data_IF_217483999540
#
_entry.id   IF_217483999540
#
_cell.length_a   1.000
_cell.length_b   1.000
_cell.length_c   1.000
_cell.angle_alpha   90.00
_cell.angle_beta   90.00
_cell.angle_gamma   90.00
#
_symmetry.space_group_name_H-M   'P 1'
#
loop_
_entity.id
_entity.type
_entity.pdbx_description
1 polymer ?
#
# COMPACT_ATOMS: atom_id res chain seq x y z
N UNK A 1 -7.97 11.90 -9.61
CA UNK A 1 -6.10 12.05 -9.44
C UNK A 1 -5.74 11.95 -10.66
N UNK A 2 -4.44 13.26 -11.02
CA UNK A 2 -4.02 13.56 -12.58
C UNK A 2 -3.08 12.18 -12.09
N UNK A 3 -3.09 11.59 -13.68
CA UNK A 3 -1.93 10.32 -13.43
C UNK A 3 -0.35 10.76 -13.70
N UNK A 4 0.15 10.81 -12.46
CA UNK A 4 1.93 11.07 -13.03
C UNK A 4 2.19 10.80 -14.11
N UNK A 5 2.91 11.69 -14.94
CA UNK A 5 3.62 11.00 -16.12
C UNK A 5 5.09 10.57 -15.63
N UNK A 6 4.69 9.04 -16.32
CA UNK A 6 6.14 8.65 -16.28
C UNK A 6 7.38 9.07 -17.66
N UNK A 7 8.72 9.52 -17.04
CA UNK A 7 9.41 10.10 -17.73
C UNK A 7 10.45 8.84 -18.67
N UNK A 8 11.95 9.52 -18.25
CA UNK A 8 12.93 8.88 -18.76
C UNK A 8 12.95 7.30 -18.19
N UNK A 9 13.27 6.26 -18.43
CA UNK A 9 13.65 5.44 -18.49
C UNK A 9 15.03 4.61 -18.94
N UNK A 10 15.68 5.26 -20.19
CA UNK A 10 16.84 4.63 -21.00
C UNK A 10 17.84 4.59 -20.07
N UNK A 11 18.83 3.51 -20.11
CA UNK A 11 19.44 3.44 -18.63
C UNK A 11 19.56 2.30 -18.15
N UNK A 12 17.78 2.13 -17.95
CA UNK A 12 17.35 1.18 -16.90
C UNK A 12 17.61 0.17 -17.26
N UNK A 13 18.45 -1.63 -16.86
CA UNK A 13 18.71 -2.63 -17.48
C UNK A 13 17.06 -3.79 -17.15
N UNK A 14 16.60 -4.18 -18.51
CA UNK A 14 15.92 -4.97 -18.31
C UNK A 14 15.82 -6.45 -17.37
N UNK A 15 14.71 -6.85 -16.34
CA UNK A 15 14.82 -7.58 -15.73
C UNK A 15 13.79 -8.75 -16.30
N UNK A 16 14.57 -10.11 -16.41
CA UNK A 16 13.53 -11.10 -16.97
C UNK A 16 12.62 -11.46 -15.49
N UNK A 17 11.15 -11.47 -16.42
CA UNK A 17 10.18 -12.12 -15.00
C UNK A 17 8.62 -12.44 -15.93
N UNK A 18 8.43 -13.20 -15.55
CA UNK A 18 7.13 -13.73 -16.84
C UNK A 18 5.84 -12.96 -17.04
N UNK A 19 5.34 -12.96 -17.54
CA UNK A 19 4.09 -12.23 -17.24
C UNK A 19 4.26 -10.19 -17.09
N UNK A 20 5.03 -9.79 -16.49
CA UNK A 20 5.11 -8.41 -16.46
C UNK A 20 6.92 -7.88 -17.24
N UNK A 21 6.93 -6.48 -17.41
CA UNK A 21 7.75 -5.79 -18.10
C UNK A 21 8.37 -5.56 -16.51
N UNK A 22 9.95 -5.57 -16.17
CA UNK A 22 10.73 -5.20 -15.07
C UNK A 22 11.95 -4.48 -15.62
N UNK A 23 12.21 -3.27 -15.21
CA UNK A 23 13.50 -2.67 -15.00
C UNK A 23 14.19 -1.85 -13.79
N UNK A 24 15.59 -1.94 -14.00
CA UNK A 24 16.00 -2.00 -12.62
C UNK A 24 17.39 -0.99 -12.94
N UNK A 25 17.79 -0.13 -12.06
CA UNK A 25 18.77 1.03 -12.49
C UNK A 25 20.07 -0.35 -11.77
N UNK A 26 21.27 0.30 -12.53
CA UNK A 26 22.28 -0.01 -12.80
C UNK A 26 22.89 -0.77 -10.88
N UNK A 27 23.20 -1.89 -10.52
CA UNK A 27 23.56 -1.91 -9.32
C UNK A 27 22.53 -2.45 -8.50
N UNK A 28 21.32 -2.49 -8.68
CA UNK A 28 19.53 -2.92 -8.14
C UNK A 28 19.47 -4.78 -8.17
N UNK A 29 20.07 -4.90 -9.65
CA UNK A 29 19.55 -6.09 -10.29
C UNK A 29 19.22 -6.83 -9.20
N UNK A 30 19.94 -7.47 -8.59
CA UNK A 30 19.77 -8.65 -7.54
C UNK A 30 18.39 -8.73 -6.90
N UNK A 31 18.38 -7.11 -6.20
CA UNK A 31 17.58 -6.57 -5.54
C UNK A 31 15.90 -6.54 -6.66
N UNK A 32 15.84 -6.44 -7.40
CA UNK A 32 14.89 -6.04 -8.53
C UNK A 32 14.40 -7.10 -8.95
N UNK A 33 15.00 -8.32 -9.31
CA UNK A 33 14.54 -9.73 -9.39
C UNK A 33 13.21 -10.37 -8.65
N UNK A 34 13.91 -9.81 -6.92
CA UNK A 34 12.92 -10.40 -5.98
C UNK A 34 11.74 -9.46 -5.92
N UNK A 35 11.96 -8.21 -6.26
CA UNK A 35 10.48 -7.44 -6.21
C UNK A 35 9.36 -7.69 -7.42
N UNK A 36 10.18 -8.00 -8.48
CA UNK A 36 9.85 -8.35 -9.96
C UNK A 36 9.01 -9.45 -9.67
N UNK A 37 9.80 -10.68 -9.33
CA UNK A 37 9.06 -12.04 -9.23
C UNK A 37 7.59 -12.06 -8.00
N UNK A 38 7.71 -11.13 -6.87
CA UNK A 38 6.99 -10.97 -6.71
C UNK A 38 5.57 -10.00 -6.66
N UNK A 39 6.27 -9.30 -7.83
CA UNK A 39 5.13 -8.45 -8.54
C UNK A 39 4.31 -9.37 -9.94
N UNK A 40 5.17 -10.13 -9.88
CA UNK A 40 4.77 -11.19 -11.41
C UNK A 40 3.72 -12.37 -10.72
N UNK A 41 4.29 -12.70 -9.41
CA UNK A 41 3.63 -13.72 -8.83
C UNK A 41 1.92 -13.46 -8.44
N UNK A 42 2.00 -11.88 -7.73
CA UNK A 42 1.09 -11.39 -7.21
C UNK A 42 0.01 -10.87 -8.04
N UNK A 43 1.03 -10.38 -9.20
CA UNK A 43 -0.14 -10.26 -10.59
C UNK A 43 -0.89 -11.26 -11.27
N UNK A 44 -0.48 -12.79 -11.42
CA UNK A 44 -1.42 -13.97 -11.71
C UNK A 44 -2.03 -13.92 -11.05
N UNK A 45 -2.42 -13.97 -9.57
CA UNK A 45 -3.14 -14.12 -8.04
C UNK A 45 -4.25 -13.32 -8.76
N UNK A 46 -4.02 -12.15 -8.64
CA UNK A 46 -4.59 -10.95 -8.54
C UNK A 46 -5.74 -11.24 -10.18
N UNK A 47 -5.13 -11.68 -11.25
CA UNK A 47 -5.74 -11.63 -12.28
C UNK A 47 -6.51 -12.71 -12.33
N UNK A 48 -6.13 -13.57 -11.48
CA UNK A 48 -7.17 -15.07 -11.49
C UNK A 48 -8.55 -14.62 -10.25
N UNK A 49 -8.14 -14.16 -9.71
CA UNK A 49 -9.02 -13.94 -8.65
C UNK A 49 -9.89 -12.66 -8.86
N UNK A 50 -9.74 -11.65 -9.74
CA UNK A 50 -10.12 -10.37 -9.74
C UNK A 50 -11.05 -10.54 -11.63
N UNK A 51 -10.66 -11.23 -12.14
CA UNK A 51 -11.21 -11.78 -13.62
C UNK A 51 -10.27 -10.85 -14.80
N UNK A 52 -9.26 -9.99 -14.80
CA UNK A 52 -8.44 -9.55 -15.70
C UNK A 52 -7.31 -9.07 -15.22
N UNK A 53 -6.21 -9.27 -16.30
CA UNK A 53 -4.95 -8.91 -16.27
C UNK A 53 -4.75 -7.45 -16.62
N UNK A 54 -4.48 -5.99 -15.59
CA UNK A 54 -3.80 -4.85 -15.82
C UNK A 54 -2.86 -5.12 -16.69
N UNK A 55 -2.14 -3.85 -17.44
CA UNK A 55 -0.90 -3.78 -17.79
C UNK A 55 -0.16 -3.63 -16.94
N UNK A 56 1.31 -4.29 -16.39
CA UNK A 56 2.40 -3.96 -15.73
C UNK A 56 3.50 -3.40 -16.01
N UNK A 57 4.04 -2.76 -15.43
CA UNK A 57 5.70 -2.49 -15.70
C UNK A 57 5.98 -2.04 -14.64
N UNK A 58 7.29 -2.54 -13.71
CA UNK A 58 7.48 -2.44 -13.10
C UNK A 58 9.02 -1.50 -12.85
N UNK A 59 9.59 -0.67 -12.26
CA UNK A 59 10.98 -0.09 -12.04
C UNK A 59 11.24 0.06 -10.82
N UNK A 60 12.43 -0.59 -10.71
CA UNK A 60 13.23 -0.62 -9.38
C UNK A 60 14.27 -0.16 -9.46
N UNK A 61 14.10 1.52 -8.76
CA UNK A 61 15.32 2.69 -9.07
C UNK A 61 16.20 2.53 -8.17
N UNK A 62 17.26 3.00 -8.00
CA UNK A 62 18.68 3.65 -7.45
C UNK A 62 18.36 5.13 -7.09
N UNK A 63 18.64 6.09 -6.21
CA UNK A 63 18.16 7.50 -5.73
C UNK A 63 18.61 8.19 -6.99
N UNK A 64 19.46 7.91 -7.66
CA UNK A 64 20.35 8.84 -9.03
C UNK A 64 18.96 8.49 -10.22
N UNK A 65 18.80 7.79 -10.38
CA UNK A 65 17.28 7.48 -11.43
C UNK A 65 15.95 7.96 -11.29
N UNK A 66 16.07 8.23 -9.71
CA UNK A 66 14.43 8.22 -9.35
C UNK A 66 13.64 9.66 -9.75
N UNK A 67 14.02 10.69 -9.58
CA UNK A 67 13.75 11.77 -10.33
C UNK A 67 13.93 12.09 -11.84
N UNK A 68 14.25 10.91 -12.39
CA UNK A 68 14.16 10.70 -14.07
C UNK A 68 13.13 10.05 -14.44
N UNK A 69 12.27 9.25 -13.74
CA UNK A 69 11.94 8.16 -14.11
C UNK A 69 10.17 8.82 -13.26
N UNK A 70 10.34 9.17 -12.36
CA UNK A 70 8.80 10.04 -11.47
C UNK A 70 8.98 11.43 -10.84
N UNK A 71 7.94 11.83 -11.09
CA UNK A 71 8.23 13.89 -10.44
C UNK A 71 7.90 13.62 -9.23
N UNK A 72 7.63 12.16 -8.33
CA UNK A 72 8.08 12.17 -6.77
C UNK A 72 8.89 12.09 -5.69
N UNK A 73 9.25 13.38 -5.11
CA UNK A 73 10.19 13.93 -4.88
C UNK A 73 10.97 12.98 -3.54
N UNK A 74 10.22 12.01 -3.20
CA UNK A 74 10.49 11.17 -1.70
C UNK A 74 10.64 9.90 -2.60
N UNK A 75 12.08 9.43 -2.44
CA UNK A 75 12.92 8.21 -2.77
C UNK A 75 12.53 7.52 -1.56
N UNK A 76 12.00 6.51 -2.46
CA UNK A 76 11.38 4.97 -1.79
C UNK A 76 10.59 4.97 -1.72
N UNK A 77 9.24 6.21 -1.41
CA UNK A 77 7.62 6.06 -1.67
C UNK A 77 7.23 5.17 -2.56
N UNK A 78 6.48 3.90 -2.77
CA UNK A 78 6.34 3.38 -4.12
C UNK A 78 5.07 4.35 -4.57
N UNK A 79 4.75 3.86 -5.75
CA UNK A 79 3.67 4.57 -6.56
C UNK A 79 3.65 4.03 -7.85
N UNK A 80 2.50 4.20 -8.57
CA UNK A 80 2.21 4.22 -9.65
C UNK A 80 2.51 5.46 -10.60
N UNK A 81 2.96 5.08 -11.80
CA UNK A 81 3.12 6.41 -12.85
C UNK A 81 2.27 6.32 -14.18
N UNK A 82 1.95 6.82 -14.89
CA UNK A 82 1.45 6.84 -16.46
C UNK A 82 0.38 5.61 -15.73
N UNK A 83 -0.02 4.49 -16.89
CA UNK A 83 -1.17 3.91 -17.13
C UNK A 83 -0.52 2.37 -16.52
N UNK A 84 0.42 2.11 -15.60
CA UNK A 84 1.07 0.66 -15.86
C UNK A 84 2.32 0.82 -14.75
N UNK A 85 3.37 1.76 -15.07
CA UNK A 85 4.51 1.90 -14.58
C UNK A 85 4.21 1.85 -13.02
N UNK A 86 4.94 0.60 -12.03
CA UNK A 86 4.96 0.66 -10.61
C UNK A 86 6.44 1.00 -10.04
N UNK A 87 6.62 2.11 -9.23
CA UNK A 87 7.86 2.76 -9.41
C UNK A 87 8.30 2.35 -7.61
N UNK A 88 9.78 1.60 -7.49
CA UNK A 88 9.99 0.88 -6.15
C UNK A 88 11.30 1.43 -5.89
N UNK A 89 11.61 1.50 -4.73
CA UNK A 89 13.14 0.94 -4.69
C UNK A 89 13.69 0.38 -4.51
N UNK A 90 15.31 0.44 -5.50
CA UNK A 90 16.32 -0.31 -5.76
C UNK A 90 17.23 -0.71 -4.48
N UNK A 91 17.21 0.34 -3.69
CA UNK A 91 17.83 0.26 -2.18
C UNK A 91 17.55 0.66 -0.89
N UNK A 92 17.49 0.67 0.51
CA UNK A 92 16.62 1.15 1.46
C UNK A 92 17.30 2.62 1.31
N UNK A 93 15.32 2.98 1.56
CA UNK A 93 14.76 4.28 1.47
C UNK A 93 14.65 4.78 3.10
N UNK A 94 15.35 6.14 2.65
CA UNK A 94 15.47 7.29 4.21
C UNK A 94 14.11 7.63 5.09
N UNK A 95 13.14 7.51 4.08
CA UNK A 95 11.81 7.67 4.26
C UNK A 95 11.17 6.64 5.41
N UNK A 96 11.55 5.35 4.80
CA UNK A 96 10.66 4.52 5.86
C UNK A 96 11.85 3.87 7.05
N UNK A 97 13.10 3.87 6.90
CA UNK A 97 14.04 3.42 8.25
C UNK A 97 13.98 4.76 9.15
N UNK A 98 13.96 5.80 8.86
CA UNK A 98 14.60 6.98 9.41
C UNK A 98 12.98 7.98 9.60
N UNK A 99 12.26 8.28 8.86
CA UNK A 99 11.52 9.35 8.68
C UNK A 99 9.62 8.41 9.60
N UNK A 100 9.53 7.22 8.84
CA UNK A 100 8.10 6.28 9.49
C UNK A 100 8.87 5.97 10.74
N UNK A 101 9.45 5.32 10.62
CA UNK A 101 10.39 4.93 12.41
C UNK A 101 10.56 5.73 13.06
N UNK A 102 11.03 6.82 12.30
CA UNK A 102 10.94 8.05 13.45
C UNK A 102 9.63 8.65 14.35
N UNK A 103 8.59 8.33 13.22
CA UNK A 103 7.13 9.27 13.96
C UNK A 103 6.99 8.34 14.73
N UNK A 104 6.97 7.14 14.76
CA UNK A 104 6.35 6.06 16.07
C UNK A 104 6.70 5.93 17.38
N UNK A 105 8.51 6.14 16.87
CA UNK A 105 9.29 5.92 18.18
C UNK A 105 9.10 6.37 19.13
N UNK A 106 9.03 7.75 19.24
CA UNK A 106 8.23 8.49 20.65
C UNK A 106 7.31 8.09 21.54
N UNK A 107 5.95 7.53 20.51
CA UNK A 107 5.34 7.44 21.57
C UNK A 107 5.14 5.15 21.67
N UNK A 108 6.21 4.95 21.48
CA UNK A 108 6.64 2.86 21.92
C UNK A 108 6.73 2.62 23.21
N UNK A 109 6.19 1.90 23.38
CA UNK A 109 6.84 1.55 25.00
C UNK A 109 7.78 0.51 24.90
N UNK A 110 8.46 -0.25 26.26
CA UNK A 110 9.22 -0.80 26.00
C UNK A 110 8.86 -2.30 25.26
N UNK A 111 8.35 -2.70 25.07
CA UNK A 111 7.36 -4.04 24.41
C UNK A 111 7.29 -3.54 22.96
N UNK A 112 6.52 -2.25 22.61
CA UNK A 112 6.71 -1.76 21.33
C UNK A 112 8.16 -1.65 20.75
N UNK A 113 9.22 -1.43 21.20
CA UNK A 113 10.62 -1.69 21.09
C UNK A 113 11.10 -2.48 20.83
N UNK A 114 10.72 -3.57 21.69
CA UNK A 114 11.12 -5.18 21.44
C UNK A 114 10.77 -5.99 20.22
N UNK A 115 9.45 -5.57 20.23
CA UNK A 115 8.73 -5.96 18.87
C UNK A 115 9.62 -5.59 17.41
N UNK A 116 9.81 -4.13 17.48
CA UNK A 116 10.54 -3.77 16.07
C UNK A 116 11.62 -3.85 16.40
N UNK A 117 12.45 -4.34 17.05
CA UNK A 117 13.67 -4.55 16.82
C UNK A 117 13.99 -6.28 16.45
N UNK A 118 12.85 -6.86 16.99
CA UNK A 118 12.77 -8.57 17.01
C UNK A 118 12.67 -8.88 15.36
N UNK A 119 11.52 -7.99 14.72
CA UNK A 119 11.21 -8.01 13.12
C UNK A 119 12.00 -7.19 12.20
N UNK A 120 13.01 -6.33 12.70
CA UNK A 120 13.21 -5.45 11.98
C UNK A 120 15.06 -4.65 12.08
N UNK A 121 15.14 -5.58 13.15
CA UNK A 121 16.73 -4.96 13.76
C UNK A 121 16.98 -4.18 14.18
N UNK A 122 18.54 -4.00 14.76
CA UNK A 122 18.80 -2.71 15.46
C UNK A 122 19.96 -2.18 14.58
N UNK A 123 19.93 -0.96 14.00
CA UNK A 123 18.55 0.11 14.23
C UNK A 123 17.69 -0.72 13.11
N UNK A 124 16.72 -0.28 12.78
CA UNK A 124 15.72 -1.14 12.47
C UNK A 124 15.39 -0.84 11.08
N UNK A 125 15.11 -1.64 9.97
CA UNK A 125 15.32 -1.59 8.44
C UNK A 125 14.67 -1.98 7.90
N UNK A 126 13.44 -1.51 7.47
CA UNK A 126 12.35 -1.43 6.90
C UNK A 126 11.92 -1.62 5.45
N UNK A 127 13.19 -2.06 4.70
CA UNK A 127 12.48 -2.44 3.54
C UNK A 127 12.29 -3.64 3.40
N UNK A 128 12.55 -4.63 3.70
CA UNK A 128 11.11 -5.88 3.69
C UNK A 128 9.96 -5.85 3.81
N UNK A 129 9.48 -4.20 4.53
CA UNK A 129 7.90 -4.03 4.48
C UNK A 129 7.80 -3.52 3.56
N UNK A 130 8.71 -2.21 2.84
CA UNK A 130 8.53 -1.18 1.70
C UNK A 130 8.21 -2.05 0.25
N UNK A 131 9.83 -3.42 0.76
CA UNK A 131 9.54 -4.13 -0.92
C UNK A 131 7.97 -4.96 -0.93
N UNK A 132 7.26 -5.31 0.40
CA UNK A 132 5.81 -5.42 0.33
C UNK A 132 4.68 -4.84 -0.50
N UNK A 133 5.06 -3.23 -0.32
CA UNK A 133 3.93 -2.29 -0.72
C UNK A 133 3.70 -2.63 -2.52
N UNK A 134 5.04 -3.34 -3.57
CA UNK A 134 4.12 -3.79 -4.76
C UNK A 134 3.35 -4.50 -4.83
N UNK A 135 2.57 -4.97 -3.90
CA UNK A 135 1.32 -5.51 -4.09
C UNK A 135 -0.27 -4.51 -4.07
N UNK A 136 0.73 -3.63 -2.75
CA UNK A 136 -0.51 -2.52 -2.60
C UNK A 136 -0.62 -1.87 -3.79
N UNK A 137 0.67 -1.24 -4.44
CA UNK A 137 0.61 -0.44 -6.07
C UNK A 137 0.29 -1.31 -7.06
N UNK A 138 0.21 -2.49 -6.92
CA UNK A 138 -0.21 -3.52 -7.95
C UNK A 138 -1.99 -3.44 -7.58
N UNK A 139 -2.21 -3.69 -7.06
CA UNK A 139 -3.67 -3.23 -6.81
C UNK A 139 -4.40 -2.22 -7.27
N UNK A 140 -4.03 -0.93 -7.00
CA UNK A 140 -3.98 -0.13 -7.81
C UNK A 140 -4.47 0.06 -8.84
N UNK A 141 -3.42 -0.73 -9.71
CA UNK A 141 -3.89 -0.77 -11.52
C UNK A 141 -4.69 -1.67 -11.24
N UNK A 142 -5.47 -2.73 -10.87
CA UNK A 142 -6.68 -3.27 -11.32
C UNK A 142 -8.07 -2.21 -10.73
N UNK A 143 -8.55 -1.26 -9.87
CA UNK A 143 -9.04 -0.83 -10.31
C UNK A 143 -9.07 0.24 -11.18
N UNK A 144 -8.15 1.17 -11.30
CA UNK A 144 -7.43 2.19 -12.16
C UNK A 144 -7.67 1.84 -14.03
N UNK A 145 -7.67 0.62 -13.93
CA UNK A 145 -7.46 0.55 -15.27
C UNK A 145 -8.86 -0.01 -16.12
N UNK A 146 -9.18 -0.93 -14.73
CA UNK A 146 -11.06 -1.17 -14.85
C UNK A 146 -11.76 -0.46 -15.19
N UNK A 147 -11.22 1.09 -15.37
CA UNK A 147 -12.26 2.54 -15.43
C UNK A 147 -13.05 3.00 -14.85
N UNK A 148 -12.92 2.57 -13.42
CA UNK A 148 -13.75 3.50 -12.11
C UNK A 148 -12.79 3.52 -10.88
N UNK A 149 -13.31 4.68 -10.46
CA UNK A 149 -12.85 5.05 -8.90
C UNK A 149 -13.82 4.75 -7.95
N UNK A 150 -12.76 4.40 -6.77
CA UNK A 150 -13.48 4.11 -5.46
C UNK A 150 -14.33 5.64 -5.25
N UNK A 151 -15.70 5.51 -4.45
CA UNK A 151 -16.15 6.78 -4.31
C UNK A 151 -15.47 7.53 -3.47
N UNK A 152 -14.65 7.12 -1.77
CA UNK A 152 -13.98 7.19 -1.02
C UNK A 152 -12.60 6.96 -1.13
N UNK A 153 -11.57 7.35 -1.38
CA UNK A 153 -10.16 7.40 -1.31
C UNK A 153 -9.88 6.11 -0.26
N UNK A 154 -10.31 6.48 0.93
CA UNK A 154 -9.95 5.14 2.23
C UNK A 154 -10.26 3.90 1.65
N UNK A 155 -11.24 3.87 0.66
CA UNK A 155 -11.94 2.69 0.46
C UNK A 155 -10.93 2.19 -0.59
N UNK A 156 -10.68 3.29 -1.89
CA UNK A 156 -9.10 2.38 -2.45
C UNK A 156 -8.23 2.59 -1.87
N UNK A 157 -7.88 2.57 -0.59
CA UNK A 157 -6.59 2.00 -0.12
C UNK A 157 -6.44 1.10 0.79
N UNK A 158 -8.17 0.72 1.35
CA UNK A 158 -8.52 -0.30 2.11
C UNK A 158 -8.42 -1.79 0.96
N UNK A 159 -9.06 -1.74 -0.03
CA UNK A 159 -8.78 -2.44 -1.31
C UNK A 159 -7.58 -2.68 -1.60
N UNK A 160 -6.33 -1.88 -1.86
CA UNK A 160 -5.37 -2.18 -1.82
C UNK A 160 -4.13 -2.88 -0.85
N UNK A 161 -4.51 -2.43 0.53
CA UNK A 161 -4.22 -3.20 1.74
C UNK A 161 -4.99 -4.49 1.79
N UNK A 162 -6.18 -4.73 1.46
CA UNK A 162 -6.90 -6.27 1.25
C UNK A 162 -5.63 -6.89 0.40
N UNK A 163 -6.01 -6.52 -1.24
CA UNK A 163 -4.76 -7.46 -2.05
C UNK A 163 -3.51 -7.70 -1.53
N UNK A 164 -2.55 -6.55 -0.57
CA UNK A 164 -1.47 -7.07 0.08
C UNK A 164 -1.56 -7.95 1.33
N UNK A 165 -2.51 -7.70 1.98
CA UNK A 165 -2.70 -8.91 3.35
C UNK A 165 -2.92 -10.22 2.76
N UNK A 166 -4.16 -10.29 1.95
CA UNK A 166 -4.35 -11.58 1.76
C UNK A 166 -3.19 -12.22 0.09
N UNK A 167 -2.61 -11.85 -0.28
CA UNK A 167 -1.01 -12.10 -0.81
C UNK A 167 0.06 -12.64 -0.24
N UNK A 168 -0.01 -11.88 1.10
CA UNK A 168 1.19 -12.48 2.14
C UNK A 168 0.24 -13.47 3.09
N UNK A 169 -0.79 -13.53 3.46
CA UNK A 169 -1.08 -14.52 4.14
C UNK A 169 -1.44 -16.57 3.39
N UNK A 170 -1.75 -15.94 1.83
CA UNK A 170 -1.65 -17.08 0.82
C UNK A 170 -0.50 -17.81 0.57
N UNK A 171 0.62 -16.44 0.19
CA UNK A 171 1.54 -16.80 -0.43
C UNK A 171 3.16 -16.44 0.31
N UNK A 172 3.03 -15.85 1.18
CA UNK A 172 4.57 -15.21 1.66
C UNK A 172 4.04 -15.40 3.38
N UNK A 173 3.25 -16.44 3.83
CA UNK A 173 2.78 -16.60 5.45
C UNK A 173 4.58 -16.14 6.35
N UNK A 174 5.44 -16.09 5.62
CA UNK A 174 6.14 -16.24 6.77
C UNK A 174 6.89 -14.46 7.07
N UNK A 175 6.57 -13.64 5.93
CA UNK A 175 6.45 -12.38 6.37
C UNK A 175 5.31 -11.29 7.01
N UNK A 176 3.99 -12.40 7.37
CA UNK A 176 2.98 -11.56 8.25
C UNK A 176 3.55 -11.08 9.29
N UNK A 177 4.48 -11.41 9.96
CA UNK A 177 4.73 -10.55 10.80
C UNK A 177 5.94 -9.50 10.52
N UNK A 178 6.30 -9.18 9.33
CA UNK A 178 6.99 -8.19 8.51
C UNK A 178 5.89 -6.82 7.93
N UNK A 179 4.89 -7.97 7.68
CA UNK A 179 3.73 -6.69 7.27
C UNK A 179 2.49 -5.98 8.25
N UNK A 180 2.84 -6.94 9.55
CA UNK A 180 1.95 -6.01 10.53
C UNK A 180 2.20 -5.58 11.40
N UNK A 181 3.88 -5.41 11.62
CA UNK A 181 4.17 -5.21 13.03
C UNK A 181 4.32 -3.64 12.87
N UNK A 182 4.71 -3.10 11.56
CA UNK A 182 4.84 -1.55 11.43
C UNK A 182 3.49 -0.97 12.45
N UNK A 183 2.37 -1.29 11.02
CA UNK A 183 1.42 -0.37 11.37
C UNK A 183 0.30 -0.78 12.48
N UNK A 184 0.92 -2.12 13.36
CA UNK A 184 0.07 -2.46 14.76
C UNK A 184 0.83 -1.20 15.96
N UNK A 185 2.64 -1.35 15.17
CA UNK A 185 2.69 -0.18 16.49
C UNK A 185 2.58 1.04 15.79
N UNK A 186 2.10 1.85 14.79
CA UNK A 186 2.43 3.25 14.13
C UNK A 186 0.76 3.91 15.00
N UNK A 187 -0.28 2.41 14.69
CA UNK A 187 -1.41 2.75 15.58
C UNK A 187 -2.01 2.92 17.24
N UNK A 188 -0.86 1.96 17.66
CA UNK A 188 -0.74 2.28 19.19
C UNK A 188 -0.05 3.35 19.58
N UNK A 189 1.27 3.70 18.80
CA UNK A 189 2.00 5.01 19.40
C UNK A 189 1.77 6.33 19.09
N UNK A 190 0.86 6.62 17.49
CA UNK A 190 0.13 7.84 17.37
C UNK A 190 -0.86 7.98 18.28
N UNK A 191 -0.86 9.12 19.01
CA UNK A 191 -1.92 9.95 19.21
C UNK A 191 -3.34 10.44 17.83
N UNK A 192 -4.39 9.70 17.94
CA UNK A 192 -5.10 10.57 16.89
C UNK A 192 -5.27 12.15 17.30
N UNK A 193 -5.16 12.72 18.47
CA UNK A 193 -5.78 14.20 18.98
C UNK A 193 -4.82 14.86 18.59
N UNK A 194 -3.50 14.19 18.49
CA UNK A 194 -2.62 15.44 17.98
C UNK A 194 -2.69 15.57 15.99
N UNK A 195 -3.43 14.77 15.59
CA UNK A 195 -3.74 14.79 14.03
C UNK A 195 -4.92 15.89 13.84
N UNK A 196 -4.32 16.90 12.66
CA UNK A 196 -5.40 17.87 11.90
C UNK A 196 -7.07 17.27 11.25
N UNK A 197 -6.05 16.08 10.38
CA UNK A 197 -7.11 15.61 9.83
C UNK A 197 -7.73 13.87 10.32
N UNK A 198 -8.60 13.84 10.73
CA UNK A 198 -9.16 12.51 11.44
C UNK A 198 -10.69 11.48 11.04
N UNK A 199 -11.06 12.51 10.47
CA UNK A 199 -12.23 12.20 9.68
C UNK A 199 -12.08 11.10 8.16
N UNK A 200 -12.71 9.70 8.29
CA UNK A 200 -11.82 9.13 7.12
C UNK A 200 -12.67 9.25 6.08
N UNK A 201 -13.22 9.96 5.77
CA UNK A 201 -13.75 10.98 4.58
C UNK A 201 -13.32 11.70 3.79
N UNK A 202 -12.02 12.07 4.66
CA UNK A 202 -11.82 13.18 4.82
C UNK A 202 -9.59 12.62 4.50
N UNK A 203 -9.80 11.74 4.49
CA UNK A 203 -8.47 10.60 4.15
C UNK A 203 -7.40 11.47 3.64
N UNK A 204 -7.78 12.06 1.76
CA UNK A 204 -7.36 12.88 0.90
C UNK A 204 -6.56 14.21 1.33
N UNK A 205 -7.29 14.38 2.45
CA UNK A 205 -6.60 15.92 2.70
C UNK A 205 -5.57 16.37 3.96
N UNK A 206 -5.38 14.65 4.00
CA UNK A 206 -4.67 14.23 5.62
C UNK A 206 -2.98 14.27 4.74
N UNK A 207 -2.59 13.98 3.51
CA UNK A 207 -1.14 14.33 2.97
C UNK A 207 -0.82 15.71 2.52
N UNK A 208 -1.88 16.56 3.02
CA UNK A 208 -2.06 18.28 2.39
C UNK A 208 -1.89 19.03 3.52
N UNK A 209 -2.21 18.21 4.83
CA UNK A 209 -1.68 18.92 6.22
C UNK A 209 -0.72 19.68 6.86
N UNK A 210 -0.12 19.95 6.15
CA UNK A 210 1.12 20.66 6.16
C UNK A 210 1.99 20.14 6.68
N UNK A 211 3.14 20.70 8.22
CA UNK A 211 4.33 19.63 8.36
C UNK A 211 3.64 18.39 8.86
N UNK A 212 2.51 18.10 9.48
CA UNK A 212 1.73 16.99 9.69
C UNK A 212 1.51 16.52 8.65
N UNK A 213 1.01 16.72 7.49
CA UNK A 213 0.92 15.96 6.20
C UNK A 213 1.19 14.11 6.30
N UNK A 214 2.88 14.16 6.48
CA UNK A 214 3.27 12.68 6.44
C UNK A 214 2.96 12.11 7.50
N UNK A 215 2.79 12.21 8.62
CA UNK A 215 2.22 12.10 9.82
C UNK A 215 0.90 11.41 9.79
N UNK A 216 0.14 12.33 9.43
CA UNK A 216 -1.03 12.40 9.20
C UNK A 216 -1.68 11.06 8.38
N UNK A 217 -0.99 11.04 7.08
CA UNK A 217 -1.34 9.82 5.83
C UNK A 217 -0.83 8.76 6.05
N UNK A 218 0.14 8.72 6.84
CA UNK A 218 0.55 7.29 7.55
C UNK A 218 -0.01 6.41 9.05
N UNK A 219 -0.74 7.48 8.99
CA UNK A 219 -1.36 6.79 10.60
C UNK A 219 -2.90 6.24 9.38
N UNK A 220 -3.68 7.17 8.86
CA UNK A 220 -4.77 6.57 7.92
C UNK A 220 -4.65 5.14 6.93
N UNK A 221 -2.60 4.77 6.77
CA UNK A 221 -2.15 4.10 6.20
C UNK A 221 -2.39 2.60 6.93
N UNK A 222 -2.07 2.48 8.25
CA UNK A 222 -0.91 1.39 9.13
C UNK A 222 -2.93 1.60 9.70
N UNK A 223 -3.64 2.49 9.91
CA UNK A 223 -4.71 1.49 10.38
C UNK A 223 -6.04 1.30 9.65
N UNK A 224 -6.04 1.63 8.23
CA UNK A 224 -6.51 0.45 6.97
C UNK A 224 -6.22 -0.50 6.82
N UNK A 225 -4.53 -0.52 6.99
CA UNK A 225 -3.81 -2.29 7.25
C UNK A 225 -4.17 -2.85 8.37
N UNK A 226 -4.51 -2.57 9.50
CA UNK A 226 -5.07 -2.79 10.56
C UNK A 226 -6.29 -3.77 10.43
N UNK A 227 -7.03 -2.52 9.62
CA UNK A 227 -8.28 -3.44 9.30
C UNK A 227 -8.34 -4.03 7.99
N UNK A 228 -7.42 -4.31 7.21
CA UNK A 228 -7.69 -5.12 6.61
C UNK A 228 -6.92 -6.57 6.71
N UNK A 229 -6.22 -6.43 7.84
CA UNK A 229 -6.08 -7.75 9.03
C UNK A 229 -7.58 -8.74 9.37
N UNK A 230 -7.84 -7.39 9.93
CA UNK A 230 -9.16 -8.22 10.30
C UNK A 230 -10.37 -8.71 9.67
N UNK A 231 -10.76 -8.10 8.60
CA UNK A 231 -11.51 -7.87 7.29
C UNK A 231 -10.97 -9.19 6.65
N UNK A 232 -9.97 -9.37 6.05
CA UNK A 232 -9.39 -10.75 5.64
C UNK A 232 -9.49 -11.98 6.74
N UNK A 233 -9.29 -12.05 7.84
CA UNK A 233 -9.00 -12.57 8.65
C UNK A 233 -10.81 -13.74 8.83
N UNK A 234 -11.94 -12.28 8.56
CA UNK A 234 -13.33 -13.13 8.31
C UNK A 234 -14.22 -12.97 7.28
N UNK A 235 -13.46 -12.55 5.94
CA UNK A 235 -14.12 -12.45 4.64
C UNK A 235 -13.27 -13.41 3.63
N UNK A 236 -12.09 -13.24 3.68
CA UNK A 236 -10.82 -13.94 3.09
C UNK A 236 -10.90 -13.02 1.07
N UNK A 237 -10.63 -14.47 0.72
CA UNK A 237 -10.81 -13.63 -0.93
C UNK A 237 -11.93 -12.71 -1.45
N UNK A 238 -13.19 -13.62 -1.21
CA UNK A 238 -14.15 -13.36 -1.66
C UNK A 238 -14.70 -11.71 -1.25
N UNK A 239 -14.00 -10.92 0.09
CA UNK A 239 -14.27 -9.96 0.55
C UNK A 239 -13.68 -8.60 -1.01
N UNK A 240 -12.54 -8.88 -1.09
CA UNK A 240 -11.95 -8.04 -2.18
C UNK A 240 -12.46 -8.06 -3.87
N UNK A 241 -12.64 -9.97 -4.21
CA UNK A 241 -13.80 -9.34 -5.27
C UNK A 241 -14.67 -8.60 -5.14
N UNK A 242 -15.72 -9.16 -3.83
CA UNK A 242 -16.96 -8.72 -3.64
C UNK A 242 -16.99 -6.80 -4.30
N UNK A 243 -15.85 -6.03 -3.39
CA UNK A 243 -15.88 -4.96 -2.98
C UNK A 243 -15.51 -4.23 -4.61
N UNK A 244 -14.38 -4.51 -5.53
CA UNK A 244 -14.13 -4.35 -6.78
C UNK A 244 -15.36 -4.62 -7.53
N UNK A 245 -16.00 -6.09 -7.44
CA UNK A 245 -17.43 -6.01 -8.23
C UNK A 245 -18.37 -4.99 -8.29
N UNK A 246 -18.66 -4.60 -6.70
CA UNK A 246 -19.67 -3.42 -6.09
C UNK A 246 -19.83 -1.87 -6.98
N UNK A 247 -18.22 -1.69 -7.31
CA UNK A 247 -17.99 -0.30 -7.22
C UNK A 247 -17.49 -0.77 -9.29
N UNK A 248 -17.45 -1.51 -9.78
CA UNK A 248 -16.91 -1.52 -11.11
C UNK A 248 -18.37 -1.37 -12.09
N UNK A 249 -18.26 -0.12 -12.66
CA UNK A 249 -19.77 0.07 -13.43
C UNK A 249 -20.46 0.62 -13.14
N UNK A 250 -20.45 0.93 -11.49
CA UNK A 250 -22.26 1.47 -10.95
C UNK A 250 -21.68 2.51 -10.34
N UNK A 251 -23.06 3.36 -10.46
CA UNK A 251 -22.98 4.77 -9.47
C UNK A 251 -22.70 4.43 -7.97
N UNK A 252 -21.75 5.48 -7.21
CA UNK A 252 -22.07 5.79 -6.05
C UNK A 252 -23.35 5.15 -5.37
N UNK A 253 -23.36 4.22 -4.21
CA UNK A 253 -24.76 3.82 -3.29
C UNK A 253 -24.96 5.40 -2.82
N UNK A 254 -26.37 5.53 -2.51
CA UNK A 254 -26.89 6.58 -1.55
C UNK A 254 -26.23 6.46 -0.28
N UNK A 255 -26.17 4.87 0.32
CA UNK A 255 -25.82 4.81 1.51
C UNK A 255 -24.62 3.53 1.44
N UNK A 256 -23.44 4.83 1.51
CA UNK A 256 -22.08 3.52 1.12
C UNK A 256 -22.00 2.80 2.59
N UNK A 257 -22.44 2.80 3.34
CA UNK A 257 -22.54 2.02 4.64
C UNK A 257 -23.42 0.72 4.43
N UNK A 258 -24.28 0.54 4.22
CA UNK A 258 -25.14 -0.20 3.61
C UNK A 258 -24.56 -1.28 2.78
N UNK A 259 -24.29 -0.37 1.90
CA UNK A 259 -23.81 -1.10 0.34
C UNK A 259 -22.40 -2.45 1.13
N UNK A 260 -21.29 -1.40 1.93
CA UNK A 260 -20.40 -2.29 1.90
C UNK A 260 -20.87 -2.95 2.74
N UNK A 261 -22.10 -3.45 4.00
CA UNK A 261 -22.84 -4.35 4.70
C UNK A 261 -23.18 -5.57 3.61
N UNK A 262 -24.18 -4.98 3.14
CA UNK A 262 -25.34 -6.15 2.14
C UNK A 262 -24.38 -6.72 0.86
N UNK A 263 -23.79 -6.10 0.34
CA UNK A 263 -23.38 -6.35 -1.15
C UNK A 263 -21.53 -6.54 -0.73
N UNK A 264 -20.69 -6.73 0.51
CA UNK A 264 -19.55 -6.29 -0.08
C UNK A 264 -19.36 -7.91 1.60
N UNK A 265 -19.26 -7.44 2.63
CA UNK A 265 -18.81 -7.93 3.85
C UNK A 265 -19.06 -6.98 5.24
N UNK A 266 -19.95 -7.58 5.85
CA UNK A 266 -20.07 -6.99 7.04
C UNK A 266 -18.86 -6.32 8.05
N UNK A 267 -17.93 -6.56 7.87
CA UNK A 267 -16.31 -6.22 8.67
C UNK A 267 -15.68 -4.71 7.95
N UNK A 268 -16.21 -5.02 6.37
CA UNK A 268 -15.91 -3.93 5.58
C UNK A 268 -16.62 -2.37 6.14
N UNK A 269 -18.17 -2.38 6.42
CA UNK A 269 -18.63 -1.54 7.24
C UNK A 269 -18.32 -1.22 8.50
N UNK A 270 -17.44 -2.15 9.45
CA UNK A 270 -17.37 -1.75 10.48
C UNK A 270 -16.36 -0.97 10.35
N UNK A 271 -15.46 -0.62 9.17
CA UNK A 271 -13.80 0.30 9.37
C UNK A 271 -14.84 1.39 9.60
N UNK A 272 -16.13 2.27 9.05
CA UNK A 272 -16.69 3.28 9.29
C UNK A 272 -16.76 3.49 10.71
N UNK A 273 -17.62 2.19 11.02
CA UNK A 273 -18.53 2.36 12.70
C UNK A 273 -17.21 2.59 13.58
N UNK A 274 -16.11 1.56 13.57
CA UNK A 274 -15.05 1.34 14.53
C UNK A 274 -13.61 2.54 14.20
N UNK A 275 -13.81 3.90 13.26
CA UNK A 275 -13.06 4.42 12.85
C UNK A 275 -13.11 5.91 13.84
N UNK A 276 -11.87 6.06 14.68
CA UNK A 276 -11.48 7.03 15.48
C UNK A 276 -12.37 8.51 14.66
N UNK A 277 -13.53 8.77 14.79
CA UNK A 277 -13.41 10.28 14.71
C UNK A 277 -13.54 11.08 15.40
N UNK A 278 -13.33 12.60 14.86
CA UNK A 278 -13.12 13.56 15.89
C UNK A 278 -14.50 13.71 16.83
N UNK A 279 -14.10 13.30 17.98
CA UNK A 279 -15.64 13.96 19.21
C UNK A 279 -14.81 15.25 19.06
#
# INVERSE_FOLDING_TARGET
MDTLERRDVSGLAPIEEPGLVALASPGTERHARTVAARAGRAHAWLSELLGFPPRVEVCVLAPGDWGRVTPVPVFGFPHFVGEGTLVVAGTPAPFFDEQLVGLIRPGLDNEGRFRLRAVYGDPPRVQPFSDLLVVHELAHLYHAQSGFWFPERWLSELFCNLALEGWVVEHEPELTQVLHTLPQLGVAAIDPATLPVRDLARMEQALDAGPAGPANYAWYQMRLEVAATAIWSCGGPDTLRRLLDRFRGGEPPADLRAALRDDVHPSVADVIDDWPAAR
#
